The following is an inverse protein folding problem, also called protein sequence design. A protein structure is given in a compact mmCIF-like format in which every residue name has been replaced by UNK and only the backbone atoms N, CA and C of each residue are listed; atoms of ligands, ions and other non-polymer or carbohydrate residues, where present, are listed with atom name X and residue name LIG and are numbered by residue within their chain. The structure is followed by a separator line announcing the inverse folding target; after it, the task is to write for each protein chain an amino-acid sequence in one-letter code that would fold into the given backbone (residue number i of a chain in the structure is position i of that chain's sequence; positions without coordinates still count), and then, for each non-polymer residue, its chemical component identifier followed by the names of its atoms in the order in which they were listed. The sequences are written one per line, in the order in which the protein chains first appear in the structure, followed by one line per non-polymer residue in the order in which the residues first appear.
data_IF_865143980131
#
_entry.id   IF_865143980131
#
_cell.length_a   1.000
_cell.length_b   1.000
_cell.length_c   1.000
_cell.angle_alpha   90.00
_cell.angle_beta   90.00
_cell.angle_gamma   90.00
#
_symmetry.space_group_name_H-M   'P 1'
#
loop_
_entity.id
_entity.type
_entity.pdbx_description
1 polymer ?
#
# COMPACT_ATOMS: atom_id res chain seq x y z
N UNK A 1 29.54 7.00 -31.42
CA UNK A 1 30.21 8.15 -31.59
C UNK A 1 30.04 9.31 -30.40
N UNK A 2 30.69 9.67 -29.71
CA UNK A 2 31.11 10.45 -28.54
C UNK A 2 30.62 10.38 -27.12
N UNK A 3 31.66 10.04 -26.79
CA UNK A 3 32.05 9.55 -25.05
C UNK A 3 32.03 11.45 -24.40
N UNK A 4 31.90 11.09 -23.50
CA UNK A 4 31.61 12.59 -22.40
C UNK A 4 32.15 11.90 -20.86
N UNK A 5 33.51 12.15 -21.14
CA UNK A 5 34.43 11.85 -19.57
C UNK A 5 34.04 12.73 -18.64
N UNK A 6 33.72 12.46 -17.54
CA UNK A 6 33.31 12.94 -16.04
C UNK A 6 35.11 12.96 -15.58
N UNK A 7 35.06 14.14 -14.60
CA UNK A 7 36.86 14.19 -14.45
C UNK A 7 36.47 13.72 -12.85
N UNK A 8 37.51 13.09 -12.49
CA UNK A 8 37.44 12.88 -10.75
C UNK A 8 37.48 13.71 -9.75
N UNK A 9 36.50 13.65 -9.01
CA UNK A 9 37.02 14.70 -7.90
C UNK A 9 38.13 14.35 -6.86
N UNK A 10 39.43 15.24 -6.97
CA UNK A 10 40.44 15.01 -5.69
C UNK A 10 40.05 15.74 -4.62
N UNK A 11 40.12 14.66 -3.48
CA UNK A 11 39.84 14.62 -2.17
C UNK A 11 41.06 15.17 -1.72
N UNK A 12 40.77 16.63 -1.01
CA UNK A 12 41.96 17.26 -0.39
C UNK A 12 42.12 16.86 0.82
N UNK A 13 43.05 15.96 1.40
CA UNK A 13 43.94 15.47 2.27
C UNK A 13 45.01 16.48 3.31
N UNK A 14 44.13 17.17 4.12
CA UNK A 14 44.89 18.20 5.03
C UNK A 14 45.65 17.23 6.00
N UNK A 15 47.20 16.89 5.79
CA UNK A 15 47.90 16.87 6.44
C UNK A 15 48.60 18.06 7.88
N UNK A 16 47.83 17.61 8.99
CA UNK A 16 48.09 18.34 9.77
C UNK A 16 49.66 17.95 10.81
N UNK A 17 50.60 19.53 10.64
CA UNK A 17 51.83 18.77 11.11
C UNK A 17 51.73 19.32 12.65
N UNK A 18 52.10 18.05 13.52
CA UNK A 18 52.35 18.56 14.48
C UNK A 18 53.93 19.56 14.67
N UNK A 19 53.78 20.61 15.26
CA UNK A 19 55.14 21.29 15.34
C UNK A 19 55.55 21.46 16.83
N UNK A 20 56.58 20.45 17.19
CA UNK A 20 57.23 20.09 18.53
C UNK A 20 58.41 21.09 18.73
N UNK A 21 57.84 22.21 19.42
CA UNK A 21 58.62 23.29 20.06
C UNK A 21 59.62 22.82 20.92
N UNK A 22 60.53 22.32 21.10
CA UNK A 22 61.88 22.19 22.30
C UNK A 22 62.32 23.49 22.60
N UNK A 23 61.75 23.68 23.93
CA UNK A 23 62.35 24.97 24.99
C UNK A 23 63.05 24.23 25.77
N UNK A 24 64.72 24.76 25.46
CA UNK A 24 66.26 24.17 25.97
C UNK A 24 65.73 25.51 27.37
N UNK A 25 65.32 24.79 28.59
CA UNK A 25 65.26 25.60 29.76
C UNK A 25 65.97 25.05 30.66
N UNK A 26 67.07 25.74 30.93
CA UNK A 26 68.49 25.49 32.40
C UNK A 26 67.37 26.09 33.73
N UNK A 27 66.88 24.95 33.90
CA UNK A 27 66.29 25.63 35.61
C UNK A 27 66.92 24.72 36.48
N UNK A 28 67.31 25.35 37.56
CA UNK A 28 68.04 25.10 38.69
C UNK A 28 67.83 23.78 39.79
N UNK A 29 68.30 22.84 40.03
CA UNK A 29 68.03 21.84 40.75
C UNK A 29 67.77 22.28 41.78
N UNK A 30 66.39 22.18 42.22
CA UNK A 30 65.66 21.64 43.78
C UNK A 30 65.58 20.63 44.09
N UNK A 31 65.96 20.39 45.64
CA UNK A 31 66.12 19.55 46.07
C UNK A 31 64.82 18.39 46.08
N UNK A 32 65.00 17.14 45.62
CA UNK A 32 64.37 15.46 45.44
C UNK A 32 62.73 15.49 46.99
N UNK A 33 61.85 16.09 46.61
CA UNK A 33 60.74 15.93 47.33
C UNK A 33 60.86 14.05 46.91
N UNK A 34 60.70 13.08 48.47
CA UNK A 34 60.88 11.90 48.63
C UNK A 34 59.38 11.50 47.65
N UNK A 35 59.38 10.70 46.61
CA UNK A 35 58.94 10.13 45.46
C UNK A 35 57.97 9.14 46.62
N UNK A 36 56.68 9.58 46.71
CA UNK A 36 55.92 8.62 47.10
C UNK A 36 55.92 6.92 46.77
N UNK A 37 55.99 5.88 47.31
CA UNK A 37 56.47 4.60 46.95
C UNK A 37 55.30 3.99 45.85
N UNK A 38 56.24 4.13 44.40
CA UNK A 38 55.08 3.38 43.58
C UNK A 38 54.71 1.90 43.56
N UNK A 39 53.32 2.20 44.19
CA UNK A 39 52.47 0.99 44.26
C UNK A 39 52.58 -0.11 43.26
N UNK A 40 53.36 -0.92 43.22
CA UNK A 40 53.14 -2.07 42.45
C UNK A 40 51.79 -2.72 41.56
N UNK A 41 52.02 -2.88 40.13
CA UNK A 41 50.80 -2.49 39.80
C UNK A 41 50.39 -4.42 40.27
N UNK A 42 49.20 -4.45 40.34
CA UNK A 42 48.76 -5.95 41.42
C UNK A 42 47.91 -6.26 40.04
N UNK A 43 48.70 -7.53 39.76
CA UNK A 43 48.45 -8.46 38.62
C UNK A 43 46.45 -8.75 38.77
N UNK A 44 46.18 -8.94 37.74
CA UNK A 44 45.16 -9.54 37.83
C UNK A 44 44.70 -10.86 38.04
N UNK A 45 43.48 -11.08 39.11
CA UNK A 45 43.45 -12.37 39.60
C UNK A 45 43.06 -13.26 37.88
N UNK A 46 43.15 -14.69 38.49
CA UNK A 46 42.15 -15.67 37.75
C UNK A 46 40.70 -15.93 37.11
N UNK A 47 40.48 -15.38 38.97
CA UNK A 47 38.67 -15.18 38.81
C UNK A 47 38.37 -13.60 38.04
N UNK A 48 39.09 -12.40 38.15
CA UNK A 48 38.90 -11.69 37.44
C UNK A 48 38.65 -11.71 35.79
N UNK A 49 39.66 -12.64 35.77
CA UNK A 49 39.47 -12.78 34.13
C UNK A 49 38.53 -13.68 33.72
N UNK A 50 38.20 -14.55 34.36
CA UNK A 50 37.29 -15.48 34.25
C UNK A 50 36.01 -14.94 34.25
N UNK A 51 35.95 -13.80 35.29
CA UNK A 51 34.36 -13.20 35.51
C UNK A 51 34.07 -12.07 34.31
N UNK A 52 35.25 -11.62 33.79
CA UNK A 52 35.33 -10.28 32.63
C UNK A 52 34.58 -11.58 31.33
N UNK A 53 35.73 -12.47 31.51
CA UNK A 53 35.34 -13.07 30.17
C UNK A 53 33.75 -13.75 29.96
N UNK A 54 33.04 -13.77 31.01
CA UNK A 54 31.75 -14.90 31.69
C UNK A 54 30.79 -13.07 30.73
N UNK A 55 31.33 -12.22 31.45
CA UNK A 55 30.12 -11.03 31.15
C UNK A 55 29.94 -10.83 29.48
N UNK A 56 31.22 -10.48 28.98
CA UNK A 56 31.89 -10.40 27.86
C UNK A 56 30.77 -11.40 27.02
N UNK A 57 31.02 -12.58 27.43
CA UNK A 57 30.27 -13.57 26.32
C UNK A 57 28.97 -13.48 26.46
N UNK A 58 28.37 -13.13 27.74
CA UNK A 58 26.56 -13.14 28.12
C UNK A 58 26.56 -11.84 27.27
N UNK A 59 27.20 -10.91 27.40
CA UNK A 59 26.63 -9.45 26.10
C UNK A 59 26.91 -9.53 24.69
N UNK A 60 27.80 -10.65 24.38
CA UNK A 60 27.75 -10.86 22.76
C UNK A 60 26.94 -11.57 22.40
N UNK A 61 26.36 -12.40 23.20
CA UNK A 61 25.03 -13.27 22.92
C UNK A 61 24.02 -12.75 22.64
N UNK A 62 23.55 -11.56 23.56
CA UNK A 62 22.17 -10.78 24.00
C UNK A 62 22.39 -9.69 22.15
N UNK A 63 23.58 -8.86 22.29
CA UNK A 63 23.49 -8.37 20.69
C UNK A 63 23.09 -9.09 19.89
N UNK A 64 23.99 -9.81 20.00
CA UNK A 64 23.70 -11.20 18.21
C UNK A 64 22.54 -11.41 18.34
N UNK A 65 21.66 -12.16 19.59
CA UNK A 65 20.33 -12.68 19.42
C UNK A 65 19.32 -11.27 19.37
N UNK A 66 20.12 -9.86 19.23
CA UNK A 66 18.60 -8.80 19.26
C UNK A 66 19.63 -8.21 17.21
N UNK A 67 20.42 -8.07 17.21
CA UNK A 67 20.63 -7.90 15.84
C UNK A 67 20.08 -9.05 14.69
N UNK A 68 19.90 -10.48 15.00
CA UNK A 68 19.64 -11.25 14.39
C UNK A 68 18.49 -11.31 14.32
N UNK A 69 17.24 -10.73 16.01
CA UNK A 69 15.57 -10.19 15.37
C UNK A 69 15.19 -9.20 14.66
N UNK A 70 16.03 -8.35 14.39
CA UNK A 70 15.84 -7.17 13.81
C UNK A 70 16.09 -7.29 12.57
N UNK A 71 17.36 -8.25 11.85
CA UNK A 71 16.67 -8.60 10.70
C UNK A 71 15.96 -9.40 10.54
N UNK A 72 15.27 -10.25 11.36
CA UNK A 72 13.98 -11.29 10.25
C UNK A 72 13.28 -10.20 10.65
N UNK A 73 12.78 -9.39 11.49
CA UNK A 73 11.50 -8.07 11.23
C UNK A 73 11.51 -7.51 10.03
N UNK A 74 13.26 -7.20 9.43
CA UNK A 74 13.39 -6.34 8.24
C UNK A 74 12.90 -7.09 7.09
N UNK A 75 13.35 -8.53 7.20
CA UNK A 75 13.02 -9.30 6.23
C UNK A 75 10.83 -9.81 5.70
N UNK A 76 10.72 -9.82 6.83
CA UNK A 76 9.42 -10.05 6.97
C UNK A 76 8.82 -8.33 6.43
N UNK A 77 9.13 -7.41 7.02
CA UNK A 77 8.48 -6.22 6.65
C UNK A 77 8.89 -5.94 5.17
N UNK A 78 9.92 -6.34 4.35
CA UNK A 78 10.23 -6.53 3.26
C UNK A 78 9.15 -7.24 1.93
N UNK A 79 9.22 -8.41 2.67
CA UNK A 79 8.24 -9.27 2.04
C UNK A 79 6.50 -8.85 2.19
N UNK A 80 6.14 -8.81 3.38
CA UNK A 80 4.67 -7.88 3.14
C UNK A 80 4.91 -6.25 2.54
N UNK A 81 5.27 -5.54 2.66
CA UNK A 81 5.75 -4.61 1.64
C UNK A 81 5.63 -4.62 0.07
N UNK A 82 6.34 -5.81 -0.43
CA UNK A 82 6.78 -6.14 -1.72
C UNK A 82 4.88 -7.05 -1.70
N UNK A 83 4.50 -7.59 -1.03
CA UNK A 83 2.97 -8.05 -1.40
C UNK A 83 1.79 -7.31 -1.68
N UNK A 84 1.96 -6.23 -0.57
CA UNK A 84 0.58 -4.69 -0.73
C UNK A 84 1.21 -4.19 -2.38
N UNK A 85 2.31 -3.51 -2.33
CA UNK A 85 2.76 -3.11 -3.47
C UNK A 85 2.16 -4.05 -4.88
N UNK A 86 2.52 -5.23 -5.06
CA UNK A 86 2.17 -5.98 -5.79
C UNK A 86 0.51 -5.92 -5.90
N UNK A 87 0.12 -6.10 -4.86
CA UNK A 87 -1.47 -5.94 -4.56
C UNK A 87 -2.22 -4.80 -5.20
N UNK A 88 -1.80 -4.12 -4.48
CA UNK A 88 -2.24 -2.39 -5.29
C UNK A 88 -1.82 -1.89 -7.14
N UNK A 89 -0.99 -2.47 -7.02
CA UNK A 89 -0.46 -2.84 -8.57
C UNK A 89 -2.20 -2.91 -9.48
N UNK A 90 -2.30 -4.90 -9.09
CA UNK A 90 -3.79 -5.32 -9.46
C UNK A 90 -4.66 -4.83 -9.04
N UNK A 91 -5.11 -4.28 -8.34
CA UNK A 91 -6.33 -3.90 -7.88
C UNK A 91 -6.51 -1.94 -8.79
N UNK A 92 -5.09 -1.70 -8.70
CA UNK A 92 -5.22 -0.29 -9.74
C UNK A 92 -5.45 -0.70 -11.12
N UNK A 93 -5.09 -1.89 -11.70
CA UNK A 93 -5.28 -2.37 -13.07
C UNK A 93 -6.80 -2.80 -13.26
N UNK A 94 -7.15 -3.04 -12.27
CA UNK A 94 -8.70 -3.43 -11.90
C UNK A 94 -9.69 -1.93 -11.96
N UNK A 95 -9.04 -0.98 -11.52
CA UNK A 95 -10.10 0.61 -11.18
C UNK A 95 -9.95 1.03 -12.62
N UNK A 96 -8.50 0.88 -13.20
CA UNK A 96 -8.57 1.51 -14.71
C UNK A 96 -9.15 0.93 -15.81
N UNK A 97 -9.71 -0.32 -15.60
CA UNK A 97 -10.08 -0.99 -16.85
C UNK A 97 -11.51 -0.69 -15.93
N UNK A 98 -12.21 -0.99 -15.47
CA UNK A 98 -13.66 -0.56 -14.48
C UNK A 98 -13.97 0.58 -15.33
N UNK A 99 -13.06 1.50 -14.46
CA UNK A 99 -13.08 3.18 -15.37
C UNK A 99 -13.28 3.52 -16.98
N UNK A 100 -12.47 2.70 -17.59
CA UNK A 100 -12.97 2.41 -18.90
C UNK A 100 -13.94 1.78 -19.48
N UNK A 101 -15.02 1.43 -18.85
CA UNK A 101 -16.02 0.43 -19.64
C UNK A 101 -16.80 1.12 -20.02
N UNK A 102 -16.99 0.31 -21.11
CA UNK A 102 -17.72 1.06 -22.37
C UNK A 102 -19.26 0.43 -22.48
N UNK A 103 -20.21 0.64 -22.38
CA UNK A 103 -22.22 0.76 -22.01
C UNK A 103 -23.01 1.45 -23.33
N UNK A 104 -23.84 0.53 -23.84
CA UNK A 104 -24.39 1.19 -24.84
C UNK A 104 -25.99 0.60 -24.86
N UNK A 105 -26.82 1.74 -24.39
CA UNK A 105 -28.15 0.98 -23.57
C UNK A 105 -29.10 0.36 -24.86
N UNK A 106 -28.79 0.81 -26.43
CA UNK A 106 -29.65 0.27 -27.33
C UNK A 106 -28.92 -1.38 -27.82
N UNK A 107 -27.68 -1.99 -27.09
CA UNK A 107 -27.21 -3.55 -26.97
C UNK A 107 -26.77 -3.93 -25.60
N UNK A 108 -27.76 -3.98 -24.76
CA UNK A 108 -27.22 -4.53 -23.42
C UNK A 108 -27.03 -5.62 -23.01
N UNK A 109 -27.56 -6.87 -23.80
CA UNK A 109 -26.67 -7.87 -23.75
C UNK A 109 -25.36 -8.61 -24.30
N UNK A 110 -24.93 -7.23 -25.06
CA UNK A 110 -23.46 -7.17 -25.51
C UNK A 110 -22.64 -6.26 -24.43
N UNK A 111 -23.00 -5.36 -23.77
CA UNK A 111 -22.03 -4.63 -22.98
C UNK A 111 -22.79 -4.48 -21.61
N UNK A 112 -23.39 -5.18 -20.97
CA UNK A 112 -23.87 -5.70 -19.59
C UNK A 112 -22.57 -6.29 -18.59
N UNK A 113 -23.09 -5.57 -17.97
CA UNK A 113 -22.16 -6.02 -16.68
C UNK A 113 -22.66 -6.99 -16.03
N UNK A 114 -21.63 -8.70 -15.71
CA UNK A 114 -22.16 -9.12 -14.47
C UNK A 114 -20.93 -9.31 -13.52
N UNK A 115 -21.65 -9.51 -12.23
CA UNK A 115 -21.10 -10.03 -11.07
C UNK A 115 -21.88 -11.46 -10.62
N UNK A 116 -21.18 -12.27 -10.62
CA UNK A 116 -21.77 -13.75 -9.76
C UNK A 116 -20.52 -13.38 -8.59
N UNK A 117 -21.23 -14.23 -7.82
CA UNK A 117 -20.41 -14.41 -6.36
C UNK A 117 -21.00 -15.90 -5.89
N UNK A 118 -19.38 -16.31 -6.23
CA UNK A 118 -19.36 -18.17 -5.56
C UNK A 118 -19.39 -18.27 -4.30
N UNK A 119 -18.99 -17.24 -3.41
CA UNK A 119 -19.60 -17.13 -1.63
C UNK A 119 -18.87 -17.97 -1.15
N UNK A 120 -18.27 -18.05 -0.22
CA UNK A 120 -17.68 -18.90 0.93
C UNK A 120 -16.49 -19.16 1.61
N UNK A 121 -16.28 -19.28 2.79
CA UNK A 121 -14.69 -19.30 3.07
C UNK A 121 -14.29 -18.22 3.55
N UNK A 122 -12.83 -18.24 3.91
CA UNK A 122 -11.73 -17.45 4.34
C UNK A 122 -11.48 -16.40 2.56
N UNK A 123 -11.67 -16.76 1.76
CA UNK A 123 -11.35 -16.19 0.25
C UNK A 123 -12.48 -16.52 -0.50
N UNK A 124 -12.77 -15.49 -0.90
CA UNK A 124 -14.24 -15.65 -1.81
C UNK A 124 -13.80 -15.66 -3.23
N UNK A 125 -14.55 -16.48 -4.20
CA UNK A 125 -14.09 -16.49 -5.59
C UNK A 125 -15.09 -16.10 -6.65
N UNK A 126 -15.39 -14.98 -6.43
CA UNK A 126 -16.41 -14.12 -7.16
C UNK A 126 -15.94 -14.06 -8.69
N UNK A 127 -16.62 -14.05 -9.93
CA UNK A 127 -16.42 -13.63 -11.31
C UNK A 127 -17.07 -12.44 -11.67
N UNK A 128 -16.15 -11.34 -11.99
CA UNK A 128 -16.96 -10.36 -12.75
C UNK A 128 -16.59 -9.93 -13.71
N UNK A 129 -17.18 -9.87 -14.87
CA UNK A 129 -16.84 -9.29 -16.18
C UNK A 129 -17.62 -8.14 -16.77
N UNK A 130 -17.09 -7.56 -17.75
CA UNK A 130 -17.53 -6.06 -18.24
C UNK A 130 -16.78 -5.92 -19.47
N UNK A 131 -17.58 -4.80 -20.40
CA UNK A 131 -16.68 -4.82 -21.42
C UNK A 131 -15.57 -3.28 -21.52
N UNK A 132 -14.78 -3.20 -21.85
CA UNK A 132 -13.97 -2.34 -21.80
C UNK A 132 -13.32 -1.60 -22.59
N UNK A 133 -12.86 -0.31 -22.81
CA UNK A 133 -11.64 0.25 -24.08
C UNK A 133 -10.88 0.47 -23.59
N UNK A 134 -10.15 0.26 -22.33
CA UNK A 134 -8.72 0.47 -21.75
C UNK A 134 -8.06 -0.35 -22.11
N UNK A 135 -6.64 -0.51 -21.56
CA UNK A 135 -5.32 -1.13 -22.09
C UNK A 135 -5.45 -2.31 -20.90
N UNK A 136 -5.68 -1.90 -19.71
CA UNK A 136 -5.46 -2.72 -18.57
C UNK A 136 -5.66 -4.18 -19.39
N UNK A 137 -5.06 -4.69 -18.18
CA UNK A 137 -5.02 -6.38 -18.45
C UNK A 137 -4.82 -7.08 -20.00
N UNK A 138 -4.51 -6.06 -20.74
CA UNK A 138 -4.11 -6.72 -22.49
C UNK A 138 -2.49 -7.11 -22.43
N UNK A 139 -2.48 -8.16 -22.89
CA UNK A 139 -1.07 -8.38 -23.50
C UNK A 139 -0.23 -7.53 -24.69
N UNK A 140 1.00 -7.07 -24.09
CA UNK A 140 1.65 -6.34 -24.97
C UNK A 140 1.36 -6.54 -26.68
N UNK A 141 1.31 -7.69 -26.43
CA UNK A 141 1.74 -8.56 -28.06
C UNK A 141 0.30 -8.77 -28.86
N UNK A 142 -0.84 -8.12 -27.78
CA UNK A 142 -2.44 -8.49 -28.26
C UNK A 142 -2.44 -7.42 -29.15
N UNK A 143 -3.18 -7.88 -30.63
CA UNK A 143 -3.84 -6.88 -32.02
C UNK A 143 -4.67 -6.19 -31.36
N UNK A 144 -5.12 -6.65 -30.30
CA UNK A 144 -6.92 -5.80 -30.31
C UNK A 144 -6.33 -4.33 -29.31
N UNK A 145 -5.07 -4.17 -28.81
CA UNK A 145 -5.01 -2.69 -28.10
C UNK A 145 -5.63 -1.50 -28.79
N UNK A 146 -6.95 -1.56 -29.72
CA UNK A 146 -7.35 -0.52 -30.61
C UNK A 146 -9.05 -0.87 -30.88
N UNK A 147 -9.61 -1.40 -29.67
CA UNK A 147 -10.95 -2.01 -29.73
C UNK A 147 -11.37 -2.29 -28.48
N UNK A 148 -12.62 -2.24 -28.05
CA UNK A 148 -13.73 -3.07 -27.43
C UNK A 148 -13.52 -4.43 -27.14
N UNK A 149 -12.92 -4.52 -25.74
CA UNK A 149 -12.88 -6.10 -25.39
C UNK A 149 -13.77 -6.32 -24.09
N UNK A 150 -14.12 -7.51 -23.67
CA UNK A 150 -15.11 -8.18 -22.96
C UNK A 150 -14.01 -8.61 -22.02
N UNK A 151 -13.57 -8.39 -20.66
CA UNK A 151 -12.43 -8.89 -19.56
C UNK A 151 -13.50 -9.57 -18.57
N UNK A 152 -13.62 -10.92 -18.20
CA UNK A 152 -13.54 -11.94 -16.67
C UNK A 152 -13.02 -11.54 -16.23
N UNK A 153 -12.87 -11.76 -15.28
CA UNK A 153 -11.58 -11.66 -13.85
C UNK A 153 -12.47 -13.09 -12.84
N UNK A 154 -11.42 -13.73 -12.35
CA UNK A 154 -12.27 -14.84 -11.43
C UNK A 154 -10.91 -15.61 -10.90
N UNK A 155 -11.08 -15.90 -9.76
CA UNK A 155 -9.84 -16.22 -9.19
C UNK A 155 -9.98 -17.89 -9.53
N UNK A 156 -8.68 -18.86 -9.53
CA UNK A 156 -8.62 -20.21 -10.28
C UNK A 156 -7.73 -20.60 -9.24
N UNK A 157 -6.92 -21.83 -9.24
CA UNK A 157 -6.04 -22.76 -8.53
C UNK A 157 -4.73 -21.89 -8.22
N UNK A 158 -4.26 -21.48 -9.96
CA UNK A 158 -2.94 -20.79 -9.96
C UNK A 158 -3.00 -19.15 -9.52
N UNK A 159 -4.59 -18.81 -9.39
CA UNK A 159 -4.23 -17.45 -8.82
C UNK A 159 -5.61 -16.51 -9.35
N UNK A 160 -5.24 -15.55 -9.39
CA UNK A 160 -5.99 -14.56 -9.97
C UNK A 160 -6.56 -14.21 -11.88
N UNK A 161 -7.09 -15.21 -12.09
CA UNK A 161 -6.98 -15.60 -13.86
C UNK A 161 -8.18 -14.24 -14.55
N UNK A 162 -7.52 -13.63 -15.85
CA UNK A 162 -7.93 -13.04 -16.75
C UNK A 162 -8.18 -14.07 -18.31
N UNK A 163 -9.68 -13.28 -18.25
CA UNK A 163 -10.28 -14.00 -19.87
C UNK A 163 -10.59 -12.55 -20.50
N UNK A 164 -9.93 -12.76 -21.42
CA UNK A 164 -9.87 -11.10 -22.52
C UNK A 164 -10.50 -11.94 -24.13
N UNK A 165 -11.58 -11.40 -24.55
CA UNK A 165 -12.25 -11.98 -25.77
C UNK A 165 -11.98 -10.64 -26.70
N UNK A 166 -11.97 -10.36 -27.76
CA UNK A 166 -12.75 -9.20 -28.61
C UNK A 166 -14.06 -8.87 -28.50
N UNK A 167 -15.08 -8.11 -28.59
CA UNK A 167 -16.10 -7.95 -28.22
C UNK A 167 -17.02 -8.05 -29.50
N UNK A 168 -16.44 -7.96 -30.29
CA UNK A 168 -17.39 -8.39 -31.96
C UNK A 168 -17.33 -9.66 -32.32
N UNK A 169 -16.60 -10.65 -31.53
CA UNK A 169 -16.90 -11.98 -31.87
C UNK A 169 -18.34 -12.43 -31.33
N UNK A 170 -19.48 -12.33 -32.04
CA UNK A 170 -20.56 -12.85 -31.68
C UNK A 170 -20.85 -14.14 -31.40
N UNK A 171 -20.27 -15.16 -30.77
CA UNK A 171 -20.37 -16.17 -30.00
C UNK A 171 -19.22 -17.03 -29.04
N UNK A 172 -18.26 -16.20 -28.72
CA UNK A 172 -17.75 -16.56 -27.89
C UNK A 172 -18.23 -16.06 -26.25
N UNK A 173 -18.29 -17.66 -25.79
CA UNK A 173 -18.49 -17.37 -24.64
C UNK A 173 -17.25 -16.93 -23.67
N UNK A 174 -17.41 -16.45 -22.43
CA UNK A 174 -16.18 -16.47 -21.97
C UNK A 174 -15.45 -17.39 -20.91
N UNK A 175 -16.35 -18.29 -20.56
CA UNK A 175 -15.48 -19.61 -20.02
C UNK A 175 -14.95 -20.61 -21.27
N UNK A 176 -15.08 -20.10 -22.44
CA UNK A 176 -14.05 -21.13 -23.55
C UNK A 176 -12.99 -20.36 -24.22
N UNK A 177 -12.68 -18.94 -23.45
CA UNK A 177 -11.42 -18.42 -23.52
C UNK A 177 -10.47 -18.87 -22.58
N UNK A 178 -9.70 -19.48 -23.20
CA UNK A 178 -7.96 -19.50 -21.82
C UNK A 178 -7.82 -18.37 -21.28
N UNK A 179 -7.84 -18.61 -19.97
CA UNK A 179 -7.51 -17.73 -18.84
C UNK A 179 -5.77 -17.29 -19.03
N UNK A 180 -5.05 -16.19 -18.87
CA UNK A 180 -4.23 -15.91 -18.42
C UNK A 180 -3.93 -15.50 -16.94
N UNK A 181 -2.72 -15.67 -16.31
CA UNK A 181 -2.73 -15.68 -14.69
C UNK A 181 -2.10 -13.95 -14.61
N UNK A 182 -2.96 -13.29 -14.21
CA UNK A 182 -1.80 -11.97 -13.58
C UNK A 182 -1.61 -11.78 -12.26
N UNK A 183 -1.79 -12.15 -11.03
CA UNK A 183 -1.15 -12.78 -10.09
C UNK A 183 -1.09 -14.60 -9.30
N UNK A 184 -0.02 -15.29 -9.30
CA UNK A 184 -0.66 -16.03 -8.22
C UNK A 184 -0.70 -16.25 -6.75
N UNK A 185 -0.17 -14.51 -6.15
CA UNK A 185 -0.62 -14.43 -5.05
C UNK A 185 -2.08 -14.17 -4.42
N UNK A 186 -2.58 -13.65 -5.66
CA UNK A 186 -3.94 -13.87 -5.22
C UNK A 186 -5.12 -14.34 -4.78
N UNK A 187 -5.43 -15.15 -4.05
CA UNK A 187 -6.36 -16.00 -3.32
C UNK A 187 -7.83 -16.15 -3.49
N UNK A 188 -7.98 -14.87 -3.41
CA UNK A 188 -9.27 -14.04 -3.20
C UNK A 188 -9.98 -13.12 -4.09
N UNK A 189 -11.14 -13.32 -4.64
CA UNK A 189 -11.66 -11.58 -5.20
C UNK A 189 -12.72 -11.95 -4.66
N UNK A 190 -13.45 -10.56 -4.17
CA UNK A 190 -14.92 -9.98 -3.24
C UNK A 190 -14.96 -9.06 -3.87
N UNK A 191 -16.21 -9.10 -4.64
CA UNK A 191 -16.67 -8.10 -5.64
C UNK A 191 -18.28 -8.00 -4.74
N UNK A 192 -18.59 -6.77 -5.01
CA UNK A 192 -19.82 -5.99 -4.35
C UNK A 192 -19.99 -4.81 -5.35
N UNK A 193 -21.40 -4.75 -5.53
CA UNK A 193 -22.03 -3.26 -6.30
C UNK A 193 -22.72 -3.05 -5.30
N UNK A 194 -23.12 -1.77 -5.47
CA UNK A 194 -24.14 -0.83 -4.45
C UNK A 194 -25.32 -0.58 -5.38
N UNK A 195 -26.63 -1.01 -4.96
CA UNK A 195 -27.75 -0.67 -5.41
C UNK A 195 -28.54 0.38 -4.66
N UNK A 196 -28.59 1.78 -5.64
CA UNK A 196 -29.33 2.75 -4.84
C UNK A 196 -30.56 2.90 -4.58
N UNK A 197 -31.61 2.01 -5.38
CA UNK A 197 -33.08 1.75 -5.08
C UNK A 197 -33.13 1.26 -3.56
N UNK A 198 -32.31 0.33 -2.71
CA UNK A 198 -32.57 -0.26 -1.95
C UNK A 198 -31.35 0.14 -0.77
N UNK A 199 -30.50 1.14 -1.02
CA UNK A 199 -29.28 1.77 -0.18
C UNK A 199 -28.67 0.89 0.49
N UNK A 200 -27.95 -0.28 -0.45
CA UNK A 200 -27.13 -1.60 -0.06
C UNK A 200 -26.33 -2.04 -0.71
N UNK A 201 -25.79 -2.98 -0.40
CA UNK A 201 -24.66 -3.52 -0.97
C UNK A 201 -24.52 -4.71 -1.65
N UNK A 202 -24.90 -5.31 -3.12
CA UNK A 202 -25.80 -6.73 -3.27
C UNK A 202 -23.76 -7.38 -3.80
N UNK A 203 -24.23 -8.43 -3.76
CA UNK A 203 -22.99 -9.16 -4.23
C UNK A 203 -23.14 -10.43 -5.59
N UNK A 204 -23.89 -9.58 -6.11
CA UNK A 204 -24.61 -10.57 -7.45
C UNK A 204 -25.56 -9.06 -8.37
N UNK A 205 -24.94 -9.47 -9.43
CA UNK A 205 -25.60 -8.05 -10.38
C UNK A 205 -25.89 -8.69 -11.89
N UNK A 206 -27.11 -8.91 -12.20
CA UNK A 206 -27.51 -9.38 -13.06
C UNK A 206 -27.97 -8.15 -14.12
N UNK A 207 -28.80 -7.59 -13.58
CA UNK A 207 -29.58 -6.60 -14.77
C UNK A 207 -28.51 -5.86 -15.91
N UNK A 208 -28.74 -6.46 -16.91
CA UNK A 208 -27.63 -6.32 -18.42
C UNK A 208 -28.44 -5.21 -18.80
N UNK A 209 -29.01 -4.45 -18.16
CA UNK A 209 -30.04 -3.36 -18.73
C UNK A 209 -29.19 -2.36 -17.95
N UNK A 210 -28.29 -1.99 -17.65
CA UNK A 210 -28.08 -0.94 -16.59
C UNK A 210 -26.26 -1.48 -16.25
N UNK A 211 -25.24 -0.34 -15.84
CA UNK A 211 -24.67 -1.12 -15.45
C UNK A 211 -24.25 -0.48 -13.59
N UNK A 212 -23.84 -1.13 -12.91
CA UNK A 212 -23.31 -0.45 -11.66
C UNK A 212 -22.57 0.59 -11.55
N UNK A 213 -23.11 1.84 -10.51
CA UNK A 213 -22.41 3.39 -10.56
C UNK A 213 -21.27 2.80 -9.39
N UNK A 214 -21.10 2.38 -8.84
CA UNK A 214 -20.38 1.51 -7.76
C UNK A 214 -20.07 0.62 -7.41
N UNK A 215 -18.67 0.32 -7.70
CA UNK A 215 -18.13 -1.04 -7.58
C UNK A 215 -17.19 -1.42 -6.21
N UNK A 216 -17.65 -1.92 -5.16
CA UNK A 216 -16.47 -2.74 -4.16
C UNK A 216 -15.73 -3.65 -4.70
N UNK A 217 -14.06 -3.87 -4.66
CA UNK A 217 -13.16 -4.91 -5.04
C UNK A 217 -12.54 -5.17 -4.15
N UNK A 218 -12.23 -6.46 -3.26
CA UNK A 218 -11.16 -7.18 -2.62
C UNK A 218 -10.81 -7.88 -3.28
N UNK A 219 -9.23 -7.89 -2.47
CA UNK A 219 -8.69 -8.76 -3.20
C UNK A 219 -8.02 -9.46 -1.96
N UNK A 220 -7.78 -10.74 -1.92
CA UNK A 220 -7.20 -11.28 -0.62
C UNK A 220 -5.82 -11.78 -1.18
N UNK A 221 -4.77 -11.59 -0.44
CA UNK A 221 -3.65 -12.03 -0.51
C UNK A 221 -3.12 -12.85 0.03
N UNK A 222 -2.20 -13.78 -0.35
CA UNK A 222 -1.39 -14.81 0.30
C UNK A 222 -0.29 -14.26 1.68
N UNK A 223 -0.77 -14.88 2.74
CA UNK A 223 0.05 -14.40 3.78
C UNK A 223 1.20 -14.80 3.84
N UNK A 224 1.77 -13.45 4.72
CA UNK A 224 3.61 -13.61 4.61
C UNK A 224 3.72 -15.10 5.31
N UNK A 225 3.33 -15.68 6.38
CA UNK A 225 3.34 -16.39 6.78
C UNK A 225 2.70 -17.28 7.45
N UNK A 226 3.04 -19.04 7.20
CA UNK A 226 1.59 -19.77 7.07
C UNK A 226 0.89 -20.29 8.74
N UNK A 227 -0.20 -19.55 8.21
CA UNK A 227 -1.41 -19.36 9.63
C UNK A 227 -1.72 -17.87 10.00
N UNK A 228 -1.38 -17.27 9.20
CA UNK A 228 -1.57 -15.71 9.37
C UNK A 228 -2.62 -15.42 8.45
N UNK A 229 -3.50 -14.21 8.64
CA UNK A 229 -4.64 -14.05 7.69
C UNK A 229 -4.01 -13.54 6.57
N UNK A 230 -5.02 -13.93 5.32
CA UNK A 230 -4.65 -12.51 4.22
C UNK A 230 -4.57 -11.82 4.68
N UNK A 231 -3.79 -10.58 3.57
CA UNK A 231 -3.56 -9.38 3.65
C UNK A 231 -4.93 -8.73 3.03
N UNK A 232 -5.85 -7.68 3.01
CA UNK A 232 -7.27 -7.67 2.30
C UNK A 232 -6.99 -6.21 1.60
N UNK A 233 -6.64 -5.92 0.40
CA UNK A 233 -6.92 -4.74 -0.35
C UNK A 233 -8.10 -4.24 -0.66
N UNK A 234 -8.99 -3.42 -0.62
CA UNK A 234 -10.18 -3.14 -0.77
C UNK A 234 -9.73 -1.67 -1.78
N UNK A 235 -10.78 -1.84 -2.84
CA UNK A 235 -11.31 -0.67 -3.31
C UNK A 235 -12.60 0.28 -3.92
N UNK A 236 -13.12 1.08 -3.61
CA UNK A 236 -14.69 1.59 -4.25
C UNK A 236 -14.19 1.52 -5.46
N UNK A 237 -14.90 1.66 -6.41
CA UNK A 237 -14.95 2.26 -7.86
C UNK A 237 -16.23 2.92 -8.63
N UNK A 238 -15.74 3.84 -8.84
CA UNK A 238 -17.01 4.92 -9.37
C UNK A 238 -16.93 4.29 -11.41
N UNK A 239 -17.96 4.02 -11.86
CA UNK A 239 -18.35 3.18 -13.10
C UNK A 239 -18.72 4.93 -14.12
N UNK A 240 -17.88 6.26 -14.80
CA UNK A 240 -18.68 7.14 -14.81
C UNK A 240 -19.13 6.71 -15.86
N UNK A 241 -19.78 5.89 -16.91
CA UNK A 241 -20.44 5.87 -17.94
C UNK A 241 -22.13 5.53 -17.34
N UNK A 242 -22.05 4.69 -16.17
CA UNK A 242 -23.37 4.61 -15.10
C UNK A 242 -24.44 5.56 -14.74
N UNK A 243 -25.29 5.66 -15.36
CA UNK A 243 -26.27 6.56 -14.40
C UNK A 243 -25.78 7.44 -13.57
N UNK A 244 -25.58 8.99 -13.70
CA UNK A 244 -25.66 9.72 -12.87
C UNK A 244 -26.70 9.37 -11.12
N UNK A 245 -26.23 8.59 -10.53
CA UNK A 245 -27.15 8.96 -8.85
C UNK A 245 -27.31 10.13 -8.48
N UNK A 246 -28.78 10.75 -8.01
CA UNK A 246 -29.05 11.95 -7.82
C UNK A 246 -29.35 11.98 -6.49
N UNK A 247 -28.54 11.40 -5.85
CA UNK A 247 -27.79 11.91 -4.04
C UNK A 247 -25.89 11.60 -4.06
N UNK A 248 -26.34 12.89 -3.24
CA UNK A 248 -24.89 13.03 -2.37
C UNK A 248 -24.74 11.05 -1.92
N UNK A 249 -24.05 10.50 -1.74
CA UNK A 249 -23.78 9.60 -0.94
C UNK A 249 -22.01 10.00 -0.79
N UNK A 250 -22.41 10.09 0.81
CA UNK A 250 -21.23 10.73 2.18
C UNK A 250 -20.53 9.31 1.88
N UNK A 251 -19.62 8.89 1.55
CA UNK A 251 -18.44 7.79 1.69
C UNK A 251 -18.08 8.14 2.80
N UNK A 252 -18.02 7.75 4.26
CA UNK A 252 -17.52 7.28 5.07
C UNK A 252 -16.25 6.93 4.72
N UNK A 253 -15.08 7.83 4.98
CA UNK A 253 -13.77 7.27 4.83
C UNK A 253 -13.22 6.56 5.74
N UNK A 254 -13.68 5.28 6.07
CA UNK A 254 -13.35 4.60 7.50
C UNK A 254 -11.86 4.92 7.71
N UNK A 255 -11.20 5.48 8.02
CA UNK A 255 -9.92 5.57 9.04
C UNK A 255 -10.48 4.32 10.61
N UNK A 256 -10.15 3.57 10.10
CA UNK A 256 -9.17 2.88 11.40
C UNK A 256 -8.08 2.94 12.01
N UNK A 257 -8.19 3.99 12.92
CA UNK A 257 -7.53 3.90 13.62
C UNK A 257 -7.97 4.89 15.04
N UNK A 258 -8.59 4.00 16.31
CA UNK A 258 -8.95 4.85 16.68
C UNK A 258 -9.43 3.00 17.90
N UNK A 259 -8.34 2.60 18.75
CA UNK A 259 -8.70 1.97 19.59
C UNK A 259 -7.35 1.98 20.51
N UNK A 260 -7.42 2.97 21.51
CA UNK A 260 -6.66 2.74 22.26
C UNK A 260 -7.62 4.20 23.39
N UNK A 261 -7.94 3.68 24.08
CA UNK A 261 -9.01 4.59 25.26
C UNK A 261 -7.60 5.39 25.99
N UNK A 262 -8.41 6.21 27.01
CA UNK A 262 -7.66 6.99 28.10
C UNK A 262 -8.94 7.20 28.37
N UNK A 263 -9.37 7.06 29.94
CA UNK A 263 -9.88 7.40 30.38
C UNK A 263 -9.64 8.88 31.20
N UNK A 264 -10.44 9.47 31.31
CA UNK A 264 -10.38 10.77 32.37
C UNK A 264 -11.10 12.04 32.20
N UNK A 265 -12.13 11.78 33.18
CA UNK A 265 -12.42 12.83 34.42
C UNK A 265 -13.16 14.26 33.57
N UNK A 266 -14.90 14.41 33.96
CA UNK A 266 -15.84 15.11 34.60
C UNK A 266 -15.05 16.74 34.78
N UNK A 267 -15.35 17.56 34.04
CA UNK A 267 -16.24 18.90 34.67
C UNK A 267 -16.92 20.18 34.14
N UNK A 268 -17.77 20.86 33.10
CA UNK A 268 -18.42 21.20 34.41
C UNK A 268 -18.12 23.08 33.57
N UNK A 269 -18.96 23.08 32.85
CA UNK A 269 -19.69 24.56 33.04
C UNK A 269 -20.54 24.74 31.74
N UNK A 270 -21.58 25.47 32.08
CA UNK A 270 -22.54 26.17 31.52
C UNK A 270 -22.56 27.60 30.63
N UNK A 271 -23.39 27.79 29.87
CA UNK A 271 -23.43 28.52 28.65
C UNK A 271 -23.59 29.80 28.66
N UNK A 272 -23.45 30.29 27.67
CA UNK A 272 -23.55 31.99 27.15
C UNK A 272 -24.49 32.31 25.91
N UNK A 273 -25.82 32.26 25.44
CA UNK A 273 -26.24 33.48 24.64
C UNK A 273 -25.43 34.36 24.04
N UNK A 274 -25.65 35.28 22.93
CA UNK A 274 -25.49 35.67 22.56
C UNK A 274 -25.89 35.99 21.08
N UNK A 275 -26.85 36.45 21.05
CA UNK A 275 -27.79 37.21 19.70
C UNK A 275 -27.04 38.15 19.00
N UNK A 276 -27.12 37.99 17.65
CA UNK A 276 -26.57 38.79 16.65
C UNK A 276 -26.51 38.98 15.29
N UNK A 277 -28.13 39.04 14.61
CA UNK A 277 -28.21 40.16 13.33
C UNK A 277 -27.57 39.62 12.18
N UNK A 278 -28.81 39.39 10.90
CA UNK A 278 -28.12 39.04 9.65
C UNK A 278 -28.15 40.94 9.33
N UNK A 279 -27.46 41.02 7.93
CA UNK A 279 -28.19 41.66 7.24
C UNK A 279 -27.74 40.63 5.84
N UNK A 280 -28.85 40.85 4.86
CA UNK A 280 -29.62 41.54 3.74
C UNK A 280 -28.92 41.80 2.49
N UNK A 281 -29.01 40.96 1.11
CA UNK A 281 -27.87 41.84 0.29
C UNK A 281 -27.74 40.99 -1.05
N UNK A 282 -28.55 40.55 -1.81
CA UNK A 282 -28.38 39.73 -2.81
C UNK A 282 -28.63 41.28 -4.22
N UNK A 283 -27.63 40.99 -5.15
CA UNK A 283 -27.62 41.45 -6.20
C UNK A 283 -28.33 40.84 -7.49
N UNK A 284 -29.44 41.02 -8.14
CA UNK A 284 -29.83 40.59 -9.15
C UNK A 284 -28.74 40.57 -10.38
N UNK A 285 -28.43 39.94 -11.01
CA UNK A 285 -28.05 40.00 -13.19
C UNK A 285 -28.71 39.56 -13.37
N UNK A 286 -29.27 40.51 -14.04
CA UNK A 286 -30.17 40.84 -15.62
C UNK A 286 -29.22 40.23 -16.70
N UNK A 287 -29.27 39.33 -17.27
CA UNK A 287 -28.97 39.23 -18.51
C UNK A 287 -29.48 39.49 -19.75
N UNK A 288 -29.66 40.60 -20.33
CA UNK A 288 -30.00 40.54 -21.86
C UNK A 288 -29.24 40.35 -23.07
N UNK A 289 -29.86 39.58 -23.69
CA UNK A 289 -29.40 38.93 -25.04
C UNK A 289 -29.23 40.15 -26.42
N UNK A 290 -29.00 39.92 -27.63
CA UNK A 290 -29.67 39.52 -28.52
C UNK A 290 -29.22 37.85 -29.13
#
# INVERSE_FOLDING_TARGET
MKDKDLPPSAGNIQHSTFNVQHSSGTEPRTPNPEHPPVRAPSGFTLLEILVAVTLLATAFTIIMSTFSATLDGWRRSGEFLDRITHGDFVIDQMVASLRSTAYFKNRPEKYGFWLDSKGGGDAPSDSISWVTSGTAFMLPEDPLANGMYRIMLSVEDEGLAVRSAQHMKDELEMDDVDPWFVSPRVKGLGCRVYNFEEEDWDDEWENTNEIPSLVEITLFLEPVEKGEPMVKLQRIVEIPLAPAVTGAVTVARGTEAEARGEDETQQGSQPNEQQGSAPSGAPKLELQGP
#
